data_IF_935324275904
#
_entry.id   IF_935324275904
#
_cell.length_a   1.000
_cell.length_b   1.000
_cell.length_c   1.000
_cell.angle_alpha   90.00
_cell.angle_beta   90.00
_cell.angle_gamma   90.00
#
_symmetry.space_group_name_H-M   'P 1'
#
loop_
_entity.id
_entity.type
_entity.pdbx_description
1 polymer ?
#
# COMPACT_ATOMS: atom_id res chain seq x y z
N UNK A 1 27.81 12.17 18.15
CA UNK A 1 27.76 12.69 17.31
C UNK A 1 26.98 11.93 16.34
N UNK A 2 26.05 10.56 16.39
CA UNK A 2 25.24 10.61 16.06
C UNK A 2 25.09 9.33 14.19
N UNK A 3 26.84 9.23 14.25
CA UNK A 3 26.85 8.60 13.05
C UNK A 3 26.58 6.88 13.42
N UNK A 4 26.19 6.19 12.37
CA UNK A 4 26.15 4.70 12.10
C UNK A 4 27.58 4.00 11.89
N UNK A 5 28.12 4.61 11.14
CA UNK A 5 29.89 4.23 11.12
C UNK A 5 29.89 5.01 9.78
N UNK A 6 31.35 4.58 9.15
CA UNK A 6 32.36 5.37 8.70
C UNK A 6 33.25 4.09 7.48
N UNK A 7 32.79 5.48 6.18
CA UNK A 7 32.94 4.45 4.99
C UNK A 7 34.10 5.67 4.78
N UNK A 8 35.50 4.81 4.19
CA UNK A 8 36.77 5.50 3.86
C UNK A 8 36.56 5.85 1.95
N UNK A 9 37.13 6.89 1.25
CA UNK A 9 37.10 6.87 0.13
C UNK A 9 38.14 5.80 -0.70
N UNK A 10 37.33 5.05 -1.47
CA UNK A 10 38.09 3.40 -1.64
C UNK A 10 37.82 2.25 -0.53
N UNK A 11 36.81 2.22 0.02
CA UNK A 11 36.12 0.78 0.48
C UNK A 11 35.23 0.41 -0.84
N UNK A 12 35.63 -1.13 -0.79
CA UNK A 12 34.62 -1.96 -2.00
C UNK A 12 33.40 -1.88 -1.55
N UNK A 13 32.33 -2.95 -2.72
CA UNK A 13 31.34 -2.47 -2.95
C UNK A 13 31.02 -3.79 -1.87
N UNK A 14 31.43 -4.54 -1.38
CA UNK A 14 31.28 -6.21 -0.77
C UNK A 14 31.05 -5.25 0.65
N UNK A 15 31.62 -3.94 0.83
CA UNK A 15 31.44 -3.66 2.72
C UNK A 15 30.26 -2.80 2.54
N UNK A 16 30.33 -2.04 1.67
CA UNK A 16 28.95 -0.71 1.39
C UNK A 16 28.14 -1.51 1.41
N UNK A 17 27.58 -2.36 0.94
CA UNK A 17 26.40 -2.24 0.81
C UNK A 17 25.66 -3.66 2.15
N UNK A 18 26.42 -4.32 2.74
CA UNK A 18 26.02 -5.09 3.92
C UNK A 18 25.70 -3.72 4.99
N UNK A 19 26.69 -2.69 5.35
CA UNK A 19 26.66 -1.52 5.84
C UNK A 19 25.29 -0.75 5.63
N UNK A 20 25.31 -0.20 4.21
CA UNK A 20 23.61 0.18 4.07
C UNK A 20 22.80 -0.55 4.40
N UNK A 21 22.21 -1.84 4.27
CA UNK A 21 21.51 -3.13 4.59
C UNK A 21 21.14 -2.75 6.29
N UNK A 22 22.16 -2.69 6.73
CA UNK A 22 22.44 -2.74 8.31
C UNK A 22 21.79 -1.50 8.70
N UNK A 23 22.33 -0.14 8.29
CA UNK A 23 21.70 0.94 8.43
C UNK A 23 20.30 1.33 8.41
N UNK A 24 19.84 0.49 7.32
CA UNK A 24 18.19 0.48 7.17
C UNK A 24 17.27 -0.75 7.59
N UNK A 25 17.70 -1.81 8.02
CA UNK A 25 17.44 -2.44 8.84
C UNK A 25 17.33 -1.65 10.67
N UNK A 26 18.54 -0.92 11.07
CA UNK A 26 18.64 0.05 11.80
C UNK A 26 17.31 0.70 12.32
N UNK A 27 16.86 1.81 10.95
CA UNK A 27 16.49 2.35 10.88
C UNK A 27 14.64 1.94 11.19
N UNK A 28 14.66 0.79 10.62
CA UNK A 28 13.59 0.11 10.35
C UNK A 28 13.46 -0.17 11.91
N UNK A 29 13.97 -0.81 12.76
CA UNK A 29 13.78 -1.14 13.78
C UNK A 29 13.36 0.08 15.16
N UNK A 30 14.61 1.49 14.77
CA UNK A 30 14.52 2.20 15.23
C UNK A 30 12.86 3.63 15.17
N UNK A 31 12.78 3.24 14.00
CA UNK A 31 11.60 4.13 13.64
C UNK A 31 10.49 3.05 13.95
N UNK A 32 10.18 1.88 14.54
CA UNK A 32 8.67 1.52 14.99
C UNK A 32 8.57 1.72 16.59
N UNK A 33 9.52 2.41 17.16
CA UNK A 33 9.47 2.28 18.93
C UNK A 33 8.93 3.42 19.27
N UNK A 34 9.06 4.52 18.02
CA UNK A 34 8.90 6.05 19.21
C UNK A 34 7.50 6.76 18.52
N UNK A 35 6.31 6.24 17.25
CA UNK A 35 5.13 6.68 17.37
C UNK A 35 4.24 6.99 18.22
N UNK A 36 3.79 7.72 18.84
CA UNK A 36 2.33 7.58 20.10
C UNK A 36 1.19 7.49 19.61
N UNK A 37 1.06 5.88 19.69
CA UNK A 37 -0.15 5.50 19.00
C UNK A 37 -1.54 6.75 18.45
N UNK A 38 -1.15 7.61 19.56
CA UNK A 38 -2.43 8.74 19.29
C UNK A 38 -2.46 9.57 17.90
N UNK A 39 -1.20 10.10 17.83
CA UNK A 39 -0.88 11.05 16.58
C UNK A 39 -0.91 9.79 15.38
N UNK A 40 -0.38 8.96 14.92
CA UNK A 40 -1.14 7.82 14.40
C UNK A 40 -2.70 7.38 14.23
N UNK A 41 -3.44 7.62 14.83
CA UNK A 41 -4.69 7.54 14.88
C UNK A 41 -5.54 8.34 14.01
N UNK A 42 -5.05 9.65 14.12
CA UNK A 42 -5.35 10.88 13.62
C UNK A 42 -4.96 10.86 11.87
N UNK A 43 -4.04 10.41 11.47
CA UNK A 43 -3.24 10.67 10.78
C UNK A 43 -4.40 9.54 9.33
N UNK A 44 -4.81 8.60 9.73
CA UNK A 44 -5.00 7.30 8.87
C UNK A 44 -6.93 7.69 9.05
N UNK A 45 -7.50 8.39 9.63
CA UNK A 45 -9.01 8.40 9.40
C UNK A 45 -9.66 8.95 8.76
N UNK A 46 -11.31 8.29 7.93
CA UNK A 46 -11.45 9.49 6.73
C UNK A 46 -11.44 11.09 7.03
N UNK A 47 -11.66 11.47 8.43
CA UNK A 47 -11.75 12.54 8.79
C UNK A 47 -10.10 13.44 8.74
N UNK A 48 -9.07 12.35 7.99
CA UNK A 48 -7.93 13.63 7.52
C UNK A 48 -7.53 13.61 6.33
N UNK A 49 -8.36 13.13 5.46
CA UNK A 49 -8.62 13.39 3.65
C UNK A 49 -9.04 14.42 3.39
N UNK A 50 -8.18 15.42 3.08
CA UNK A 50 -8.53 16.47 2.64
C UNK A 50 -9.59 16.68 1.62
N UNK A 51 -10.27 17.61 1.47
CA UNK A 51 -11.38 17.90 0.26
C UNK A 51 -12.56 17.81 0.74
N UNK A 52 -13.34 18.63 0.48
CA UNK A 52 -14.84 18.83 -0.09
C UNK A 52 -15.68 18.43 -1.53
N UNK A 53 -15.15 18.12 -2.03
CA UNK A 53 -16.12 17.84 -3.34
C UNK A 53 -17.03 16.87 -3.47
N UNK A 54 -17.88 16.90 -4.21
CA UNK A 54 -18.68 15.81 -4.14
C UNK A 54 -18.27 14.85 -4.79
N UNK A 55 -17.82 14.38 -5.67
CA UNK A 55 -17.17 12.84 -5.89
C UNK A 55 -16.36 12.34 -4.84
N UNK A 56 -15.50 13.17 -4.34
CA UNK A 56 -14.58 12.90 -3.06
C UNK A 56 -15.73 12.20 -1.53
N UNK A 57 -16.53 13.25 -1.42
CA UNK A 57 -17.41 12.74 -0.52
C UNK A 57 -18.20 11.46 -0.26
N UNK A 58 -18.44 11.05 -1.77
CA UNK A 58 -19.38 10.20 -2.22
C UNK A 58 -18.29 8.78 -1.80
N UNK A 59 -17.14 9.18 -2.57
CA UNK A 59 -16.24 7.98 -2.40
C UNK A 59 -15.91 7.29 -0.56
N UNK A 60 -15.99 8.59 0.39
CA UNK A 60 -15.13 8.71 1.51
C UNK A 60 -16.94 7.83 2.48
N UNK A 61 -17.86 8.36 1.71
CA UNK A 61 -19.45 7.63 2.33
C UNK A 61 -19.51 6.17 1.84
N UNK A 62 -18.91 5.73 0.38
CA UNK A 62 -18.57 4.15 0.16
C UNK A 62 -17.74 3.82 0.98
N UNK A 63 -16.30 4.09 0.88
CA UNK A 63 -14.86 3.70 1.50
C UNK A 63 -15.76 3.25 3.61
N UNK A 64 -16.41 4.23 4.12
CA UNK A 64 -17.38 4.06 5.73
C UNK A 64 -18.12 2.87 5.46
N UNK A 65 -19.09 2.44 4.62
CA UNK A 65 -19.62 1.79 4.71
C UNK A 65 -19.45 0.62 4.52
N UNK A 66 -18.20 0.27 3.83
CA UNK A 66 -17.64 -1.37 3.45
C UNK A 66 -16.40 -1.68 4.62
N UNK A 67 -16.15 -0.44 5.10
CA UNK A 67 -14.87 -0.65 6.19
C UNK A 67 -15.50 -1.25 6.93
N UNK A 68 -16.64 -1.77 7.79
CA UNK A 68 -17.41 -2.11 8.76
C UNK A 68 -16.98 -4.05 8.49
N UNK A 69 -17.54 -3.88 6.95
CA UNK A 69 -17.11 -5.87 6.77
C UNK A 69 -15.93 -5.97 6.38
N UNK A 70 -16.05 -7.21 5.74
CA UNK A 70 -14.72 -8.50 5.31
C UNK A 70 -14.73 -8.49 3.92
N UNK A 71 -15.81 -8.04 3.36
CA UNK A 71 -15.86 -8.07 2.30
C UNK A 71 -14.16 -7.47 1.31
N UNK A 72 -13.87 -7.99 0.20
CA UNK A 72 -12.92 -7.68 -0.71
C UNK A 72 -12.83 -6.09 -1.29
N UNK A 73 -12.16 -5.24 -1.54
CA UNK A 73 -12.65 -4.02 -1.47
C UNK A 73 -11.11 -3.28 -3.19
N UNK A 74 -12.51 -3.27 -3.95
CA UNK A 74 -11.39 -2.66 -5.42
C UNK A 74 -11.27 -1.12 -5.48
N UNK A 75 -10.01 -0.46 -5.39
CA UNK A 75 -9.92 0.76 -5.26
C UNK A 75 -9.38 0.86 -7.13
N UNK A 76 -10.09 2.02 -7.27
CA UNK A 76 -10.06 2.49 -9.38
C UNK A 76 -9.78 3.92 -8.78
N UNK A 77 -8.96 4.35 -10.24
CA UNK A 77 -8.69 5.90 -10.14
C UNK A 77 -7.22 5.59 -10.11
N UNK A 78 -6.90 7.41 -11.07
CA UNK A 78 -5.43 7.36 -11.79
C UNK A 78 -4.43 7.08 -10.56
N UNK A 79 -2.90 7.55 -11.18
CA UNK A 79 -1.99 7.68 -10.17
C UNK A 79 -1.86 8.91 -9.67
N UNK A 80 -1.85 9.00 -7.94
CA UNK A 80 -1.94 10.04 -7.20
C UNK A 80 -3.10 10.42 -6.93
N UNK A 81 -4.32 9.91 -7.13
CA UNK A 81 -5.46 10.03 -6.20
C UNK A 81 -5.81 9.47 -5.20
N UNK A 82 -4.95 9.03 -4.22
CA UNK A 82 -4.82 8.56 -2.96
C UNK A 82 -5.27 7.41 -2.44
N UNK A 83 -5.24 6.16 -3.47
CA UNK A 83 -6.04 5.36 -3.43
C UNK A 83 -5.16 4.64 -2.27
N UNK A 84 -3.62 4.74 -1.47
CA UNK A 84 -3.30 3.82 -0.40
C UNK A 84 -4.03 4.53 1.09
N UNK A 85 -4.00 6.15 0.48
CA UNK A 85 -4.73 6.66 2.02
C UNK A 85 -5.93 6.15 2.26
N UNK A 86 -7.00 6.32 1.38
CA UNK A 86 -8.56 5.48 1.37
C UNK A 86 -8.37 3.71 1.60
N UNK A 87 -7.52 2.89 1.76
CA UNK A 87 -7.02 1.75 2.15
C UNK A 87 -6.48 1.65 3.96
N UNK A 88 -5.52 2.74 3.72
CA UNK A 88 -5.22 3.21 5.35
C UNK A 88 -6.87 3.52 5.93
N UNK A 89 -7.31 4.29 5.73
CA UNK A 89 -8.57 4.91 6.47
C UNK A 89 -9.52 3.66 6.75
N UNK A 90 -9.75 2.65 5.35
CA UNK A 90 -10.85 1.60 5.32
C UNK A 90 -10.04 1.02 6.21
N UNK A 91 -8.95 0.41 6.32
CA UNK A 91 -8.34 -0.50 7.36
C UNK A 91 -8.35 0.09 9.39
N UNK A 92 -8.39 1.15 9.12
CA UNK A 92 -8.41 2.03 10.36
C UNK A 92 -10.16 2.05 11.14
N UNK A 93 -10.67 1.85 10.36
CA UNK A 93 -12.27 2.14 10.96
C UNK A 93 -12.75 0.80 10.30
N UNK A 94 -11.94 0.09 10.40
CA UNK A 94 -12.75 -1.71 10.16
C UNK A 94 -12.61 -1.89 11.47
N UNK A 95 -13.14 -3.42 11.41
CA UNK A 95 -13.06 -4.39 13.03
C UNK A 95 -11.62 -5.22 13.11
N UNK A 96 -11.02 -4.56 11.94
CA UNK A 96 -9.62 -5.62 11.80
C UNK A 96 -8.05 -4.45 12.38
N UNK A 97 -9.04 -3.22 12.88
CA UNK A 97 -7.93 -1.91 12.72
C UNK A 97 -6.84 -2.14 13.91
N UNK A 98 -6.43 -3.20 14.66
CA UNK A 98 -6.14 -3.57 15.90
C UNK A 98 -4.81 -4.71 15.31
N UNK A 99 -5.00 -5.79 14.14
CA UNK A 99 -4.19 -6.43 13.01
C UNK A 99 -3.34 -5.36 12.67
N UNK A 100 -2.47 -5.74 11.77
CA UNK A 100 -1.79 -5.08 10.76
C UNK A 100 -1.87 -4.76 9.33
N UNK A 101 -1.90 -4.02 9.05
CA UNK A 101 -1.76 -3.29 7.72
C UNK A 101 -0.87 -3.01 7.31
N UNK A 102 -0.39 -4.31 6.25
CA UNK A 102 0.74 -4.72 4.83
C UNK A 102 0.57 -4.24 3.84
N UNK A 103 1.09 -3.04 3.25
CA UNK A 103 0.75 -2.89 2.02
C UNK A 103 2.08 -2.75 1.04
N UNK A 104 2.30 -3.92 0.03
CA UNK A 104 3.16 -3.78 -1.46
C UNK A 104 2.07 -3.34 -2.81
N UNK A 105 3.26 -2.44 -3.33
CA UNK A 105 2.93 -2.32 -4.59
C UNK A 105 3.61 -3.14 -5.85
N UNK A 106 2.67 -3.76 -6.53
CA UNK A 106 2.92 -5.03 -6.67
C UNK A 106 3.90 -4.87 -8.57
N UNK A 107 3.97 -3.28 -8.78
CA UNK A 107 5.38 -2.95 -10.13
C UNK A 107 6.16 -2.76 -9.82
N UNK A 108 6.73 -2.78 -7.96
CA UNK A 108 7.94 -2.59 -7.42
C UNK A 108 9.14 -3.58 -7.87
N UNK A 109 8.02 -4.93 -7.91
CA UNK A 109 8.79 -6.38 -8.15
C UNK A 109 9.19 -7.10 -9.15
N UNK A 110 10.33 -7.64 -9.91
CA UNK A 110 9.87 -8.88 -10.56
C UNK A 110 9.36 -9.62 -10.15
N UNK A 111 8.59 -10.55 -10.91
CA UNK A 111 7.43 -11.58 -10.92
C UNK A 111 7.75 -12.78 -9.45
N UNK A 112 9.10 -12.92 -9.60
CA UNK A 112 9.85 -14.08 -8.61
C UNK A 112 10.13 -13.65 -7.38
N UNK A 113 10.56 -12.13 -7.32
CA UNK A 113 10.66 -11.56 -6.00
C UNK A 113 9.00 -11.30 -5.66
N UNK A 114 8.22 -10.88 -6.20
CA UNK A 114 6.49 -10.44 -5.88
C UNK A 114 6.02 -11.66 -5.26
N UNK A 115 6.64 -13.17 -6.18
CA UNK A 115 6.12 -14.40 -4.84
C UNK A 115 6.51 -14.67 -4.03
N UNK A 116 7.46 -14.38 -3.84
CA UNK A 116 8.28 -14.78 -2.27
C UNK A 116 7.89 -13.73 -1.48
N UNK A 117 7.73 -12.31 -1.73
CA UNK A 117 7.32 -11.63 -0.58
C UNK A 117 6.08 -11.44 -0.31
N UNK A 118 5.10 -11.65 -1.35
CA UNK A 118 3.58 -11.70 -0.65
C UNK A 118 3.30 -13.38 -0.11
N UNK A 119 4.07 -14.12 -0.75
CA UNK A 119 3.57 -15.95 -0.36
C UNK A 119 4.88 -16.44 0.84
N UNK A 120 6.07 -16.03 0.71
CA UNK A 120 6.86 -16.53 1.56
C UNK A 120 7.56 -17.69 0.24
N UNK A 121 8.91 -17.92 1.12
CA UNK A 121 9.21 -19.33 0.37
C UNK A 121 10.41 -19.68 1.73
N UNK A 122 10.51 -21.25 1.33
CA UNK A 122 11.62 -22.21 2.22
C UNK A 122 13.27 -21.96 1.84
N UNK A 123 13.87 -22.40 2.64
CA UNK A 123 15.23 -22.30 2.41
C UNK A 123 15.88 -23.35 1.62
N UNK A 124 16.78 -22.48 0.14
CA UNK A 124 16.72 -23.53 -0.89
C UNK A 124 15.75 -24.04 -1.77
N UNK A 125 14.40 -23.48 -1.94
CA UNK A 125 13.16 -23.14 -2.94
C UNK A 125 14.22 -22.70 -4.32
N UNK A 126 15.06 -22.01 -4.11
CA UNK A 126 15.73 -21.18 -5.73
C UNK A 126 16.89 -20.60 -5.22
N UNK A 127 17.52 -20.01 -6.65
CA UNK A 127 19.15 -19.58 -5.99
C UNK A 127 19.00 -18.39 -5.50
N UNK A 128 19.50 -18.25 -4.08
CA UNK A 128 19.42 -16.94 -3.11
C UNK A 128 18.30 -17.09 -2.01
N UNK A 129 18.01 -17.97 -1.83
CA UNK A 129 17.17 -18.60 -1.03
C UNK A 129 17.86 -19.51 0.00
N UNK A 130 18.56 -18.19 0.88
CA UNK A 130 19.93 -18.90 1.90
C UNK A 130 18.41 -18.90 3.49
N UNK A 131 17.58 -18.07 3.18
CA UNK A 131 16.77 -18.85 4.65
C UNK A 131 15.37 -19.11 4.72
N UNK A 132 14.78 -19.48 5.46
CA UNK A 132 13.46 -19.46 5.50
C UNK A 132 12.83 -18.21 5.37
N UNK A 133 11.65 -17.33 4.97
CA UNK A 133 11.46 -16.41 4.71
C UNK A 133 9.12 -16.47 5.09
N UNK A 134 8.96 -15.19 5.46
CA UNK A 134 7.50 -15.25 6.15
C UNK A 134 7.01 -14.34 4.63
N UNK A 135 5.94 -14.98 4.06
CA UNK A 135 5.08 -14.16 3.49
C UNK A 135 4.30 -13.17 3.81
N UNK A 136 4.32 -11.91 3.01
CA UNK A 136 3.38 -10.72 3.62
C UNK A 136 1.64 -10.90 3.99
N UNK A 137 0.94 -12.57 3.39
CA UNK A 137 -0.23 -12.58 3.85
C UNK A 137 0.19 -13.74 5.40
N UNK A 138 1.04 -13.64 5.51
CA UNK A 138 1.26 -14.40 7.76
C UNK A 138 1.26 -13.18 8.11
N UNK A 139 2.30 -11.98 7.59
CA UNK A 139 2.33 -10.86 8.42
C UNK A 139 0.83 -9.91 8.70
N UNK A 140 0.25 -10.49 7.72
CA UNK A 140 -1.12 -9.46 7.95
C UNK A 140 -2.08 -10.79 8.39
N UNK A 141 -2.10 -11.24 9.02
CA UNK A 141 -3.20 -12.12 9.71
C UNK A 141 -3.71 -11.99 10.53
N UNK A 142 -4.71 -12.16 10.79
CA UNK A 142 -6.48 -11.11 11.83
C UNK A 142 -6.16 -9.49 11.02
N UNK A 143 -5.37 -9.40 10.66
CA UNK A 143 -5.43 -7.98 9.80
C UNK A 143 -5.85 -7.23 8.05
N UNK A 144 -4.83 -6.88 7.77
CA UNK A 144 -4.84 -6.08 6.33
C UNK A 144 -4.41 -6.38 5.16
N UNK A 145 -4.31 -7.19 4.29
CA UNK A 145 -3.51 -6.39 2.82
C UNK A 145 -3.84 -6.06 2.07
N UNK A 146 -2.91 -4.72 1.84
CA UNK A 146 -3.19 -3.51 0.51
C UNK A 146 -2.23 -4.05 -0.40
N UNK A 147 -2.69 -4.20 -1.60
CA UNK A 147 -1.75 -4.78 -3.10
C UNK A 147 -2.53 -3.56 -3.77
N UNK A 148 -1.48 -2.79 -3.97
CA UNK A 148 -1.17 -1.70 -5.01
C UNK A 148 -0.79 -2.03 -6.05
N UNK A 149 -1.60 -1.28 -7.30
CA UNK A 149 -1.25 -1.86 -8.90
C UNK A 149 -1.57 -3.04 -9.21
N UNK A 150 -2.65 -3.54 -8.39
CA UNK A 150 -2.32 -4.96 -8.87
C UNK A 150 -2.70 -5.57 -10.13
N UNK A 151 -3.15 -4.66 -11.54
CA UNK A 151 -3.18 -5.03 -12.56
C UNK A 151 -1.99 -5.13 -13.22
N UNK A 152 -0.61 -5.19 -12.72
CA UNK A 152 0.68 -5.25 -12.94
C UNK A 152 1.29 -6.83 -12.51
N UNK A 153 0.26 -7.23 -11.90
CA UNK A 153 0.75 -8.67 -11.33
C UNK A 153 0.62 -9.79 -12.39
N UNK A 154 1.31 -10.78 -12.25
CA UNK A 154 1.77 -11.72 -13.43
C UNK A 154 0.84 -12.85 -13.47
N UNK A 155 -0.09 -12.82 -14.38
CA UNK A 155 -1.12 -13.93 -14.44
C UNK A 155 -0.71 -15.47 -13.65
N UNK A 156 0.14 -15.51 -13.48
CA UNK A 156 0.59 -17.02 -12.39
C UNK A 156 0.16 -16.32 -10.83
N UNK A 157 1.04 -14.99 -10.71
CA UNK A 157 0.58 -14.94 -9.42
C UNK A 157 -1.00 -14.35 -9.10
N UNK A 158 -1.84 -14.11 -9.42
CA UNK A 158 -3.19 -14.15 -9.92
C UNK A 158 -4.14 -14.85 -9.56
N UNK A 159 -3.85 -16.78 -10.03
CA UNK A 159 -4.07 -17.50 -9.67
C UNK A 159 -4.01 -18.06 -8.02
N UNK A 160 -2.67 -17.50 -7.79
CA UNK A 160 -2.19 -17.67 -6.44
C UNK A 160 -3.13 -16.85 -5.40
N UNK A 161 -3.43 -15.81 -5.94
CA UNK A 161 -4.13 -14.81 -5.28
C UNK A 161 -6.22 -15.35 -5.06
N UNK A 162 -6.10 -15.66 -6.12
CA UNK A 162 -7.41 -15.99 -6.30
C UNK A 162 -7.80 -17.08 -5.19
N UNK A 163 -6.86 -18.40 -4.95
CA UNK A 163 -6.97 -19.20 -3.90
C UNK A 163 -6.94 -18.70 -2.65
N UNK A 164 -6.04 -17.74 -2.43
CA UNK A 164 -6.41 -16.76 -0.80
C UNK A 164 -7.79 -16.50 -1.03
N UNK A 165 -8.29 -15.81 -1.83
CA UNK A 165 -9.24 -14.86 -1.56
C UNK A 165 -10.39 -16.14 -1.80
N UNK A 166 -10.82 -17.21 -1.98
CA UNK A 166 -11.77 -18.37 -1.93
C UNK A 166 -10.97 -18.91 -1.10
N UNK A 167 -10.21 -19.69 -0.33
CA UNK A 167 -9.87 -20.41 0.37
C UNK A 167 -9.42 -20.17 2.28
N UNK A 168 -8.55 -19.12 2.08
CA UNK A 168 -8.00 -18.28 2.84
C UNK A 168 -6.32 -19.27 2.78
N UNK A 169 -6.00 -20.31 2.12
CA UNK A 169 -5.35 -20.51 1.81
C UNK A 169 -3.89 -20.66 0.74
N UNK A 170 -2.85 -20.99 0.85
CA UNK A 170 -1.78 -20.93 -0.21
C UNK A 170 -0.65 -21.63 0.15
N UNK A 171 0.23 -21.88 -0.67
CA UNK A 171 1.78 -22.91 -0.84
C UNK A 171 2.55 -22.02 -0.75
N UNK A 172 3.23 -21.94 0.14
CA UNK A 172 4.99 -21.17 -0.12
C UNK A 172 5.87 -21.57 -1.20
N UNK A 173 6.78 -20.83 -1.56
CA UNK A 173 7.44 -21.70 -2.49
C UNK A 173 8.76 -22.56 -1.75
N UNK A 174 8.96 -23.61 -2.53
CA UNK A 174 9.28 -24.89 -2.09
C UNK A 174 8.81 -25.46 -0.69
N UNK A 175 7.07 -25.42 -0.37
CA UNK A 175 6.50 -25.97 0.21
C UNK A 175 5.54 -27.28 -0.52
N UNK A 176 4.78 -27.93 0.53
CA UNK A 176 3.93 -29.12 -0.46
C UNK A 176 2.69 -28.52 0.42
N UNK A 177 2.50 -28.28 1.75
CA UNK A 177 1.51 -28.21 2.81
C UNK A 177 1.11 -26.80 2.53
N UNK A 178 -0.57 -26.45 2.72
CA UNK A 178 -0.98 -24.95 2.89
C UNK A 178 -0.82 -24.16 3.78
N UNK A 179 -0.57 -23.37 3.67
CA UNK A 179 -0.78 -22.57 4.94
C UNK A 179 -1.95 -21.47 5.01
N UNK A 180 -2.57 -21.64 6.34
CA UNK A 180 -3.79 -20.73 6.40
C UNK A 180 -3.88 -19.57 6.72
N UNK A 181 -4.84 -18.58 5.95
CA UNK A 181 -4.63 -17.47 6.79
C UNK A 181 -5.96 -16.51 6.56
N UNK A 182 -6.13 -15.49 7.84
CA UNK A 182 -6.92 -14.83 7.70
C UNK A 182 -6.85 -13.58 7.28
N UNK A 183 -7.05 -12.97 6.05
CA UNK A 183 -6.69 -11.70 5.98
C UNK A 183 -7.66 -11.22 5.21
N UNK A 184 -8.19 -9.76 5.24
CA UNK A 184 -9.10 -8.78 4.65
C UNK A 184 -8.17 -8.27 3.51
N UNK A 185 -8.27 -8.31 2.23
CA UNK A 185 -7.91 -7.55 1.11
C UNK A 185 -7.93 -6.55 0.70
N UNK A 186 -7.95 -5.59 0.60
CA UNK A 186 -7.92 -4.14 -0.13
C UNK A 186 -6.62 -4.14 -1.57
N UNK A 187 -7.11 -3.82 -2.79
CA UNK A 187 -6.83 -4.01 -3.98
C UNK A 187 -7.09 -2.61 -4.98
N UNK A 188 -5.88 -2.22 -5.37
CA UNK A 188 -5.93 -0.72 -6.02
C UNK A 188 -5.09 -0.80 -7.49
N UNK A 189 -5.63 -0.21 -8.52
CA UNK A 189 -5.53 -0.04 -9.86
C UNK A 189 -5.75 1.17 -10.85
N UNK A 190 -4.64 1.62 -11.40
CA UNK A 190 -4.93 2.91 -12.18
C UNK A 190 -5.35 2.19 -13.46
N UNK A 191 -5.39 0.85 -14.07
CA UNK A 191 -5.35 0.22 -15.52
C UNK A 191 -7.01 -0.09 -15.29
N UNK A 192 -7.66 0.04 -16.53
CA UNK A 192 -9.10 -0.52 -17.01
C UNK A 192 -8.93 -2.38 -16.72
N UNK A 193 -9.17 -2.90 -15.57
CA UNK A 193 -8.93 -4.23 -15.38
C UNK A 193 -9.90 -5.11 -16.64
N UNK A 194 -11.52 -4.55 -16.88
CA UNK A 194 -12.23 -5.17 -18.20
C UNK A 194 -11.20 -4.77 -19.54
N UNK A 195 -10.22 -3.98 -19.80
CA UNK A 195 -9.19 -4.20 -20.90
C UNK A 195 -8.18 -5.70 -21.17
N UNK A 196 -7.72 -4.93 -19.77
CA UNK A 196 -6.70 -6.16 -19.32
C UNK A 196 -6.88 -7.60 -19.22
N UNK A 197 -8.59 -7.73 -19.24
CA UNK A 197 -8.63 -9.25 -19.45
C UNK A 197 -9.24 -9.33 -20.49
N UNK A 198 -9.73 -8.73 -21.58
CA UNK A 198 -9.44 -8.83 -22.89
C UNK A 198 -8.37 -9.13 -23.63
N UNK A 199 -7.59 -8.59 -22.94
CA UNK A 199 -5.93 -8.53 -23.81
C UNK A 199 -5.11 -9.85 -22.87
N UNK A 200 -5.68 -10.15 -22.08
CA UNK A 200 -5.22 -11.92 -21.47
C UNK A 200 -4.09 -11.54 -20.35
N UNK A 201 -4.22 -10.09 -19.72
CA UNK A 201 -3.11 -9.72 -18.39
C UNK A 201 -3.73 -10.09 -17.77
N UNK A 202 -5.17 -9.86 -17.20
CA UNK A 202 -5.72 -10.76 -16.12
C UNK A 202 -6.72 -10.75 -16.10
N UNK A 203 -7.43 -12.20 -14.93
CA UNK A 203 -8.10 -13.38 -14.74
C UNK A 203 -9.09 -12.67 -14.83
N UNK A 204 -10.25 -12.80 -15.02
CA UNK A 204 -11.66 -12.67 -15.20
C UNK A 204 -12.31 -13.24 -13.78
N UNK A 205 -11.86 -14.31 -13.17
CA UNK A 205 -12.26 -14.83 -11.84
C UNK A 205 -11.72 -13.81 -11.01
N UNK A 206 -10.29 -13.99 -10.90
CA UNK A 206 -10.18 -13.03 -10.26
C UNK A 206 -10.62 -11.23 -9.95
N UNK A 207 -11.05 -10.50 -11.23
CA UNK A 207 -11.69 -9.50 -11.10
C UNK A 207 -13.04 -9.85 -10.58
N UNK A 208 -13.78 -10.71 -10.56
CA UNK A 208 -15.41 -10.62 -9.80
C UNK A 208 -14.98 -11.23 -8.67
N UNK A 209 -14.12 -11.56 -7.79
CA UNK A 209 -13.62 -12.01 -6.85
C UNK A 209 -13.03 -10.37 -6.04
N UNK A 210 -11.99 -9.97 -6.72
CA UNK A 210 -11.78 -8.74 -5.80
C UNK A 210 -12.61 -7.25 -6.22
N UNK A 211 -13.60 -7.61 -6.81
CA UNK A 211 -14.22 -6.06 -7.20
C UNK A 211 -15.85 -6.12 -6.59
N UNK A 212 -15.92 -6.96 -5.19
CA UNK A 212 -17.42 -7.12 -4.52
C UNK A 212 -17.88 -5.88 -4.21
N UNK A 213 -16.69 -5.32 -3.99
CA UNK A 213 -17.11 -3.56 -3.66
C UNK A 213 -16.00 -2.86 -4.11
N UNK A 214 -16.04 -1.88 -5.35
CA UNK A 214 -15.47 -1.42 -5.76
C UNK A 214 -15.77 0.59 -5.77
N UNK A 215 -14.68 0.80 -5.29
CA UNK A 215 -14.59 2.46 -5.08
C UNK A 215 -13.29 3.10 -6.15
N UNK A 216 -14.55 4.11 -6.94
CA UNK A 216 -13.59 5.13 -7.74
C UNK A 216 -13.47 5.85 -7.28
N UNK A 217 -11.98 6.81 -7.06
CA UNK A 217 -11.41 7.46 -6.46
C UNK A 217 -11.06 8.63 -8.05
N UNK A 218 -11.88 10.06 -7.80
CA UNK A 218 -11.78 10.73 -8.95
C UNK A 218 -10.50 11.38 -8.90
N UNK A 219 -9.86 11.45 -10.16
CA UNK A 219 -8.49 12.51 -10.37
C UNK A 219 -9.25 14.21 -9.98
N UNK A 220 -7.52 14.83 -9.63
CA UNK A 220 -7.67 16.13 -9.39
C UNK A 220 -8.66 17.23 -9.98
N UNK A 221 -8.23 16.81 -11.15
CA UNK A 221 -9.41 17.87 -12.04
C UNK A 221 -10.79 17.92 -11.92
N UNK A 222 -11.08 16.81 -11.51
CA UNK A 222 -12.66 16.44 -11.23
C UNK A 222 -13.17 17.06 -9.91
N UNK A 223 -12.29 17.96 -9.04
CA UNK A 223 -12.50 18.00 -7.70
C UNK A 223 -12.23 19.71 -7.42
N UNK A 224 -12.39 20.36 -8.32
CA UNK A 224 -11.71 21.71 -8.44
C UNK A 224 -11.95 22.46 -7.23
N UNK A 225 -12.66 22.29 -6.47
CA UNK A 225 -13.05 23.01 -5.16
C UNK A 225 -11.48 22.14 -3.94
N UNK A 226 -10.97 21.13 -4.30
CA UNK A 226 -10.07 20.61 -3.06
C UNK A 226 -8.62 20.95 -3.51
N UNK A 227 -8.76 21.23 -4.78
CA UNK A 227 -7.30 22.17 -5.02
C UNK A 227 -6.70 23.11 -4.20
N UNK A 228 -7.50 24.09 -3.76
CA UNK A 228 -6.67 24.98 -3.08
C UNK A 228 -6.58 24.46 -1.59
N UNK A 229 -7.50 23.81 -1.20
CA UNK A 229 -7.54 23.27 0.16
C UNK A 229 -6.04 22.23 0.35
N UNK A 230 -6.13 21.23 -1.00
CA UNK A 230 -4.82 20.64 -0.99
C UNK A 230 -3.76 21.58 -0.85
N UNK A 231 -3.21 22.76 -1.63
CA UNK A 231 -2.29 23.46 -2.00
C UNK A 231 -1.58 24.45 -0.44
N UNK A 232 -2.95 25.05 0.33
CA UNK A 232 -2.54 25.26 1.61
C UNK A 232 -2.24 24.45 2.37
N UNK A 233 -3.12 23.41 2.69
CA UNK A 233 -2.13 22.40 3.43
C UNK A 233 -0.46 21.82 3.09
N UNK A 234 -0.15 21.61 1.91
CA UNK A 234 1.17 21.31 1.41
C UNK A 234 1.66 22.33 2.09
N UNK A 235 1.08 23.62 1.46
CA UNK A 235 2.35 24.92 1.61
C UNK A 235 2.53 25.09 3.37
N UNK A 236 1.72 25.17 3.98
CA UNK A 236 1.54 24.85 5.34
C UNK A 236 2.42 23.81 5.81
N UNK A 237 2.58 22.70 5.70
CA UNK A 237 3.28 21.52 6.08
C UNK A 237 4.92 21.81 5.74
N UNK A 238 5.11 22.06 4.29
CA UNK A 238 6.51 22.22 4.03
C UNK A 238 6.62 23.53 4.82
N UNK A 239 6.47 24.58 5.04
CA UNK A 239 7.00 25.52 5.69
C UNK A 239 6.74 25.37 7.35
N UNK A 240 6.20 24.49 7.75
CA UNK A 240 6.55 23.97 9.14
C UNK A 240 8.06 23.59 9.08
N UNK A 241 8.24 22.65 7.88
CA UNK A 241 9.46 21.63 7.91
C UNK A 241 10.13 21.91 7.81
N UNK A 242 10.44 23.50 6.83
CA UNK A 242 12.02 24.29 6.31
C UNK A 242 11.89 25.19 6.90
N UNK A 243 11.17 26.44 7.95
CA UNK A 243 11.18 27.78 8.38
C UNK A 243 10.87 28.23 9.81
N UNK A 244 10.16 27.43 10.13
CA UNK A 244 9.17 27.86 11.16
C UNK A 244 8.49 29.16 10.87
N UNK A 245 8.37 29.88 9.57
CA UNK A 245 7.66 30.90 9.39
C UNK A 245 6.32 30.19 8.22
N UNK A 246 5.09 30.85 8.84
CA UNK A 246 4.27 30.47 7.91
C UNK A 246 4.28 31.62 6.60
N UNK A 247 4.09 30.53 5.61
CA UNK A 247 3.90 31.48 4.38
C UNK A 247 2.57 31.17 3.67
N UNK A 248 1.76 31.86 3.16
CA UNK A 248 0.31 32.06 2.52
C UNK A 248 0.62 31.80 0.98
N UNK A 249 -0.31 30.87 0.57
CA UNK A 249 -0.52 31.21 -0.88
C UNK A 249 -0.98 32.44 -1.54
N UNK A 250 -0.64 33.02 -2.53
CA UNK A 250 -1.36 33.95 -3.24
C UNK A 250 -2.60 33.67 -4.07
N UNK A 251 -3.79 34.24 -4.70
CA UNK A 251 -5.09 33.72 -5.02
C UNK A 251 -4.40 33.66 -6.14
N UNK A 252 -3.53 34.80 -6.95
CA UNK A 252 -3.24 34.21 -8.23
C UNK A 252 -2.42 33.04 -8.87
N UNK A 253 -1.87 32.49 -7.59
CA UNK A 253 -1.34 31.20 -7.79
C UNK A 253 -2.17 29.61 -7.85
N UNK A 254 -2.82 30.43 -7.02
CA UNK A 254 -4.34 28.86 -6.82
C UNK A 254 -5.03 29.08 -8.70
N UNK A 255 -5.42 30.24 -8.64
CA UNK A 255 -6.41 30.07 -10.12
C UNK A 255 -5.05 30.24 -11.28
N UNK A 256 -3.92 29.75 -11.31
CA UNK A 256 -3.23 29.30 -12.35
C UNK A 256 -2.80 27.82 -12.14
N UNK A 257 -3.45 27.09 -10.94
CA UNK A 257 -3.27 25.67 -10.77
C UNK A 257 -4.65 25.08 -11.46
#
# INVERSE_FOLDING_TARGET
>A
NGAFDYITKGDDNNKIIPLISRAMEKARTNGVKNRPEKETFQQYSFNSILGQSKPLLEAIALARKVASTDVPVLLTGETGTGKEVFAQAIHHESKRNKGNFVAINCSAFSKELLESEIFGHKAGSFTGALKDKKGLFEEAHNGTIFLDEIGEMAIELQAKLLRVLETGEYIKIGETKPTSVNVRIIAATNRNLPEEINAGHFREDLFYRLSVFQIHLPPLRERPGDIRLLTEAFVQSLSEKMTHSSKTVSKAFIDML
#
